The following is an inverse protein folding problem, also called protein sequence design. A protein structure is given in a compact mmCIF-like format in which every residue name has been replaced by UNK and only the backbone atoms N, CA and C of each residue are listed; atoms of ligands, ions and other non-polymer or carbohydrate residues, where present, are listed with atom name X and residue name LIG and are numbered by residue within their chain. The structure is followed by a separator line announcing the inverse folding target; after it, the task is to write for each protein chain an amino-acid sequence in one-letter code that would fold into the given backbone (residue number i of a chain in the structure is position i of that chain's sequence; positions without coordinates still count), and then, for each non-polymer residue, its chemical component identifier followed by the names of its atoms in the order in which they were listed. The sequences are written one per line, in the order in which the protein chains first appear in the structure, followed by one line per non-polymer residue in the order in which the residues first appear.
data_IF_020972115253
#
_entry.id   IF_020972115253
#
_cell.length_a   1.000
_cell.length_b   1.000
_cell.length_c   1.000
_cell.angle_alpha   90.00
_cell.angle_beta   90.00
_cell.angle_gamma   90.00
#
_symmetry.space_group_name_H-M   'P 1'
#
loop_
_entity.id
_entity.type
_entity.pdbx_description
1 polymer ?
#
# COMPACT_ATOMS: atom_id res chain seq x y z
N UNK A 1 -2.14 -6.95 15.24
CA UNK A 1 -2.00 -5.96 14.37
C UNK A 1 -2.94 -5.29 14.19
N UNK A 2 -2.77 -4.19 13.47
CA UNK A 2 -4.07 -3.28 12.96
C UNK A 2 -3.79 -3.68 11.20
N UNK A 3 -4.35 -3.20 10.16
CA UNK A 3 -4.67 -3.21 8.79
C UNK A 3 -5.65 -2.20 8.17
N UNK A 4 -4.93 -1.21 7.43
CA UNK A 4 -5.94 -0.14 7.05
C UNK A 4 -5.31 -0.18 5.35
N UNK A 5 -6.99 -0.20 5.02
CA UNK A 5 -7.16 0.52 3.80
C UNK A 5 -7.54 1.37 3.10
N UNK A 6 -6.66 2.29 2.62
CA UNK A 6 -7.28 3.29 1.76
C UNK A 6 -7.35 3.19 0.75
N UNK A 7 -9.00 3.35 0.23
CA UNK A 7 -9.50 2.71 -1.10
C UNK A 7 -9.59 4.07 -1.86
N UNK A 8 -9.74 5.37 -1.75
CA UNK A 8 -10.38 6.51 -2.31
C UNK A 8 -9.14 6.39 -3.21
N UNK A 9 -9.72 7.21 -3.85
CA UNK A 9 -8.58 7.87 -5.07
C UNK A 9 -7.38 9.44 -4.45
N UNK A 10 -8.17 9.35 -3.63
CA UNK A 10 -7.57 10.86 -2.76
C UNK A 10 -7.10 10.56 -1.61
N UNK A 11 -6.53 11.95 -0.48
CA UNK A 11 -6.48 11.69 0.80
C UNK A 11 -7.18 11.13 1.88
N UNK A 12 -6.94 10.01 2.30
CA UNK A 12 -7.99 9.34 3.51
C UNK A 12 -7.50 9.48 5.03
N UNK A 13 -6.28 9.55 4.65
CA UNK A 13 -5.47 9.08 5.80
C UNK A 13 -4.33 9.76 6.14
N UNK A 14 -3.54 10.21 7.05
CA UNK A 14 -2.50 11.19 7.74
C UNK A 14 -1.34 10.84 6.77
N UNK A 15 -0.74 11.37 6.53
CA UNK A 15 0.91 10.50 5.98
C UNK A 15 1.85 10.43 6.84
N UNK A 16 1.42 10.28 7.83
CA UNK A 16 2.43 9.72 9.10
C UNK A 16 2.07 8.25 9.22
N UNK A 17 0.86 7.96 8.97
CA UNK A 17 -0.16 6.64 8.61
C UNK A 17 0.91 5.59 7.72
N UNK A 18 1.25 5.90 6.56
CA UNK A 18 1.64 5.82 5.06
C UNK A 18 2.99 5.67 5.66
N UNK A 19 3.59 6.74 6.24
CA UNK A 19 5.15 6.62 6.47
C UNK A 19 5.94 6.19 7.55
N UNK A 20 4.80 5.69 8.70
CA UNK A 20 5.13 4.92 9.84
C UNK A 20 5.00 3.25 9.51
N UNK A 21 3.89 2.98 8.77
CA UNK A 21 3.57 1.60 8.45
C UNK A 21 4.75 0.45 8.67
N UNK A 22 4.55 -0.61 9.25
CA UNK A 22 5.56 -1.47 9.03
C UNK A 22 5.76 -2.49 8.08
N UNK A 23 4.36 -2.28 7.18
CA UNK A 23 4.59 -3.08 5.79
C UNK A 23 3.38 -2.87 4.73
N UNK A 24 3.62 -2.21 3.77
CA UNK A 24 2.73 -1.26 2.66
C UNK A 24 2.35 -2.51 1.82
N UNK A 25 1.24 -2.95 1.58
CA UNK A 25 1.07 -3.71 0.65
C UNK A 25 0.71 -2.81 -0.85
N UNK A 26 0.51 -3.36 -2.28
CA UNK A 26 -0.16 -2.19 -3.01
C UNK A 26 -1.00 -3.38 -4.36
N UNK A 27 -2.32 -3.33 -5.03
CA UNK A 27 -2.18 -4.29 -5.95
C UNK A 27 -1.38 -3.77 -7.41
N UNK A 28 -0.76 -2.80 -7.61
CA UNK A 28 -0.32 -2.25 -8.86
C UNK A 28 0.90 -1.22 -7.96
N UNK A 29 2.57 -1.21 -8.26
CA UNK A 29 3.08 -0.49 -8.02
C UNK A 29 3.73 0.69 -8.77
N UNK A 30 3.70 0.62 -10.30
CA UNK A 30 3.52 1.77 -10.81
C UNK A 30 2.47 2.35 -11.09
N UNK A 31 0.83 2.12 -10.69
CA UNK A 31 -0.06 2.84 -10.41
C UNK A 31 -0.04 3.71 -9.10
N UNK A 32 0.25 2.91 -8.01
CA UNK A 32 0.33 3.05 -6.60
C UNK A 32 1.17 4.76 -6.55
N UNK A 33 2.73 4.62 -6.89
CA UNK A 33 3.57 5.65 -7.14
C UNK A 33 3.08 6.66 -7.53
N UNK A 34 1.88 7.15 -8.71
CA UNK A 34 1.17 7.97 -9.27
C UNK A 34 0.47 8.88 -8.66
N UNK A 35 -0.68 8.19 -8.15
CA UNK A 35 -1.64 7.72 -7.44
C UNK A 35 -2.73 7.61 -6.48
N UNK A 36 -3.41 8.27 -5.64
CA UNK A 36 -3.97 7.31 -4.99
C UNK A 36 -3.42 8.22 -3.75
N UNK A 37 -3.55 7.41 -2.45
CA UNK A 37 -3.09 7.79 -0.85
C UNK A 37 -1.23 8.25 -0.93
N UNK A 38 -0.77 7.40 -1.79
CA UNK A 38 1.00 7.73 -1.77
C UNK A 38 1.20 8.76 -2.77
N UNK A 39 0.49 9.58 -3.20
CA UNK A 39 0.97 9.79 -4.46
C UNK A 39 1.58 11.51 -4.00
N UNK A 40 0.89 12.12 -2.47
CA UNK A 40 1.55 13.38 -2.05
C UNK A 40 2.56 13.21 -1.46
N UNK A 41 2.82 11.69 -0.47
CA UNK A 41 4.24 11.83 0.02
C UNK A 41 5.60 10.82 -0.82
N UNK A 42 5.07 10.55 -2.03
CA UNK A 42 6.11 9.87 -3.34
C UNK A 42 6.53 11.73 -3.94
N UNK A 43 5.45 12.52 -4.27
CA UNK A 43 5.88 13.97 -4.89
C UNK A 43 6.58 14.53 -3.83
N UNK A 44 6.66 14.42 -2.69
CA UNK A 44 7.80 15.28 -2.01
C UNK A 44 8.86 14.40 -1.21
N UNK A 45 9.09 13.32 -2.19
CA UNK A 45 10.16 12.28 -1.89
C UNK A 45 10.23 11.83 -0.67
N UNK A 46 9.32 11.59 -0.02
CA UNK A 46 9.39 11.19 1.46
C UNK A 46 9.01 9.74 1.25
N UNK A 47 8.29 8.97 0.46
CA UNK A 47 7.83 7.72 0.16
C UNK A 47 8.62 7.38 -1.28
N UNK A 48 9.10 6.24 -0.78
CA UNK A 48 10.12 5.86 -2.25
C UNK A 48 9.49 4.24 -2.51
N UNK A 49 9.70 3.63 -3.48
CA UNK A 49 9.31 2.32 -4.06
C UNK A 49 9.50 0.98 -3.43
N UNK A 50 11.09 1.30 -2.71
CA UNK A 50 11.59 0.38 -1.76
C UNK A 50 10.84 -0.09 -0.53
N UNK A 51 9.60 1.21 -0.21
CA UNK A 51 9.73 1.04 1.51
C UNK A 51 8.36 0.08 0.60
N UNK A 52 7.68 -0.24 -0.12
CA UNK A 52 6.90 -1.27 -0.66
C UNK A 52 6.97 -2.59 -0.23
N UNK A 53 6.15 -3.15 0.58
CA UNK A 53 7.24 -4.95 0.74
C UNK A 53 6.04 -5.45 -0.21
N UNK A 54 5.55 -5.56 -0.84
CA UNK A 54 5.23 -6.22 -2.18
C UNK A 54 3.23 -5.81 -2.45
N UNK A 55 3.35 -7.19 -3.63
CA UNK A 55 1.93 -6.76 -4.14
C UNK A 55 0.90 -7.70 -3.50
N UNK A 56 -0.22 -7.51 -3.73
CA UNK A 56 -1.35 -8.15 -3.21
C UNK A 56 -1.36 -9.38 -3.64
N UNK A 57 -1.08 -9.56 -5.16
CA UNK A 57 -0.65 -10.87 -6.36
C UNK A 57 0.47 -11.81 -5.59
N UNK A 58 1.64 -10.82 -5.45
CA UNK A 58 2.60 -11.42 -4.95
C UNK A 58 2.34 -12.49 -3.32
N UNK A 59 1.66 -12.05 -2.46
CA UNK A 59 1.29 -12.72 -1.21
C UNK A 59 -0.26 -13.37 -1.74
N UNK A 60 -0.80 -13.62 -2.63
CA UNK A 60 -1.37 -14.48 -3.11
C UNK A 60 -1.02 -15.75 -3.61
N UNK A 61 0.22 -15.26 -4.63
CA UNK A 61 0.76 -16.47 -4.98
C UNK A 61 1.84 -16.97 -3.76
N UNK A 62 1.88 -16.65 -2.79
CA UNK A 62 2.62 -17.21 -2.03
C UNK A 62 4.35 -16.71 -1.96
N UNK A 63 4.68 -16.11 -3.02
CA UNK A 63 5.98 -15.06 -2.91
C UNK A 63 6.59 -14.13 -2.25
N UNK A 64 5.21 -13.57 -0.97
CA UNK A 64 5.44 -13.21 0.11
C UNK A 64 4.68 -13.27 1.30
N UNK A 65 5.17 -12.97 2.60
CA UNK A 65 4.24 -13.48 3.60
C UNK A 65 3.33 -12.23 4.03
N UNK A 66 2.11 -12.91 3.91
CA UNK A 66 1.39 -11.47 4.22
C UNK A 66 0.26 -11.43 5.68
N UNK A 67 1.51 -12.62 6.90
CA UNK A 67 0.95 -12.99 8.38
C UNK A 67 1.17 -11.40 8.81
N UNK A 68 0.44 -11.33 9.74
CA UNK A 68 0.01 -10.19 10.77
C UNK A 68 0.59 -10.23 12.00
N UNK A 69 1.62 -10.00 12.72
CA UNK A 69 1.96 -9.85 13.88
C UNK A 69 1.36 -9.05 14.74
N UNK A 70 1.55 -9.18 16.59
CA UNK A 70 1.21 -8.36 17.18
C UNK A 70 1.82 -6.95 16.95
N UNK A 71 1.16 -6.30 17.37
CA UNK A 71 1.82 -4.61 16.91
C UNK A 71 1.90 -4.44 15.54
N UNK A 72 2.04 -4.62 14.77
CA UNK A 72 2.37 -4.52 13.38
C UNK A 72 1.42 -3.58 12.87
N UNK A 73 1.71 -2.44 12.09
CA UNK A 73 0.74 -1.66 11.14
C UNK A 73 0.79 -1.96 9.93
N UNK A 74 -0.30 -2.65 9.39
CA UNK A 74 -0.45 -2.60 7.71
C UNK A 74 -0.67 -1.98 7.15
N UNK A 75 -0.77 -1.14 6.05
CA UNK A 75 -1.31 -0.19 5.24
C UNK A 75 -1.11 -1.15 3.72
N UNK A 76 -2.34 -1.56 3.67
CA UNK A 76 -2.95 -1.65 2.14
C UNK A 76 -3.18 -1.42 1.31
N UNK A 77 -2.90 -0.65 -0.14
CA UNK A 77 -3.61 0.20 -1.08
C UNK A 77 -4.05 -0.04 -2.11
N UNK A 78 -5.28 -0.72 -2.42
CA UNK A 78 -5.41 -0.75 -3.67
C UNK A 78 -6.20 0.04 -4.50
N UNK A 79 -5.12 0.63 -5.32
CA UNK A 79 -5.75 1.59 -6.65
C UNK A 79 -7.27 1.35 -7.14
N UNK A 80 -7.24 0.06 -7.76
CA UNK A 80 -8.18 -0.72 -8.36
C UNK A 80 -6.81 -1.12 -9.96
N UNK A 81 -7.49 -2.18 -10.49
CA UNK A 81 -7.03 -2.67 -11.59
C UNK A 81 -8.09 -3.12 -12.27
N UNK A 82 -8.25 -2.84 -13.44
CA UNK A 82 -9.22 -3.38 -14.52
C UNK A 82 -9.33 -4.61 -14.38
N UNK A 83 -8.24 -5.53 -14.32
CA UNK A 83 -8.18 -6.83 -13.90
C UNK A 83 -9.35 -7.54 -13.21
N UNK A 84 -9.75 -6.77 -12.06
CA UNK A 84 -10.74 -6.89 -10.79
C UNK A 84 -12.15 -6.97 -11.52
N UNK A 85 -12.38 -6.16 -12.50
CA UNK A 85 -13.55 -5.96 -12.84
C UNK A 85 -14.35 -6.69 -14.10
N UNK A 86 -13.41 -7.48 -14.27
CA UNK A 86 -13.61 -8.43 -15.26
C UNK A 86 -13.76 -10.16 -14.87
#
# INVERSE_FOLDING_TARGET
GQIVFPMGSFTECEDELLLRADKVFVDSIGQTMHRGALKSVVDQGKFKQEMITGTIGEVVCGKIDGKVKNNERIVCIPIGTGAMDV
#
